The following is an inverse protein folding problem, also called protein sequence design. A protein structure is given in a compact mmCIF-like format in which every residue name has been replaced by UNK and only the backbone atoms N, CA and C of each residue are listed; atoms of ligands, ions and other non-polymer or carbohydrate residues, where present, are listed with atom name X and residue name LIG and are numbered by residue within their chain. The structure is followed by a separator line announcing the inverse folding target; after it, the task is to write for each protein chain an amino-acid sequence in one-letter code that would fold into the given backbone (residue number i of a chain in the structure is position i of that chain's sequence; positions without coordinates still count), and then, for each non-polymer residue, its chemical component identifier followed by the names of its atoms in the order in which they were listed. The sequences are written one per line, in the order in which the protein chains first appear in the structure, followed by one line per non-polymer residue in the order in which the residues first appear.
data_IF_979868262394
#
_entry.id   IF_979868262394
#
_cell.length_a   1.000
_cell.length_b   1.000
_cell.length_c   1.000
_cell.angle_alpha   90.00
_cell.angle_beta   90.00
_cell.angle_gamma   90.00
#
_symmetry.space_group_name_H-M   'P 1'
#
loop_
_entity.id
_entity.type
_entity.pdbx_description
1 polymer ?
#
# COMPACT_ATOMS: atom_id res chain seq x y z
N UNK A 1 -24.57 -1.52 -18.51
CA UNK A 1 -23.79 -2.09 -17.58
C UNK A 1 -22.89 -0.83 -17.79
N UNK A 2 -23.12 0.26 -16.70
CA UNK A 2 -21.81 1.11 -16.60
C UNK A 2 -20.75 1.08 -16.30
N UNK A 3 -19.59 0.96 -16.93
CA UNK A 3 -18.24 0.33 -16.62
C UNK A 3 -17.70 1.31 -15.29
N UNK A 4 -17.62 1.11 -14.14
CA UNK A 4 -16.89 1.61 -13.18
C UNK A 4 -15.41 2.06 -13.59
N UNK A 5 -15.46 2.80 -13.82
CA UNK A 5 -13.86 3.43 -14.35
C UNK A 5 -13.50 3.36 -12.13
N UNK A 6 -12.09 3.09 -12.58
CA UNK A 6 -11.49 3.32 -11.22
C UNK A 6 -10.93 4.38 -11.44
N UNK A 7 -11.10 5.25 -10.55
CA UNK A 7 -10.23 6.53 -10.29
C UNK A 7 -8.71 6.32 -10.47
N UNK A 8 -8.25 7.55 -10.63
CA UNK A 8 -6.66 7.64 -10.35
C UNK A 8 -6.10 6.88 -9.52
N UNK A 9 -6.84 7.64 -8.27
CA UNK A 9 -6.44 7.66 -6.53
C UNK A 9 -6.43 6.12 -6.53
N UNK A 10 -7.49 5.30 -7.03
CA UNK A 10 -7.54 3.96 -6.56
C UNK A 10 -6.66 2.67 -7.31
N UNK A 11 -5.83 3.32 -8.88
CA UNK A 11 -4.99 2.89 -9.09
C UNK A 11 -3.51 2.87 -8.55
N UNK A 12 -3.39 4.56 -8.14
CA UNK A 12 -2.15 4.91 -7.47
C UNK A 12 -2.28 4.14 -6.16
N UNK A 13 -3.30 3.77 -5.55
CA UNK A 13 -3.65 2.54 -4.45
C UNK A 13 -2.89 1.49 -4.44
N UNK A 14 -3.86 0.33 -5.96
CA UNK A 14 -2.73 -0.65 -6.31
C UNK A 14 -1.55 -0.55 -6.22
N UNK A 15 -1.16 0.51 -7.61
CA UNK A 15 0.15 0.23 -7.82
C UNK A 15 1.30 0.54 -6.40
N UNK A 16 0.52 1.65 -5.52
CA UNK A 16 1.97 1.14 -4.42
C UNK A 16 1.82 -0.05 -3.18
N UNK A 17 0.57 -0.89 -3.12
CA UNK A 17 0.62 -1.80 -2.83
C UNK A 17 1.49 -2.86 -2.97
N UNK A 18 1.24 -2.73 -4.69
CA UNK A 18 1.85 -3.74 -5.65
C UNK A 18 3.73 -3.92 -4.96
N UNK A 19 3.92 -2.22 -5.09
CA UNK A 19 5.49 -1.60 -5.05
C UNK A 19 5.51 -1.83 -3.07
N UNK A 20 4.91 -2.06 -2.60
CA UNK A 20 5.25 -2.59 -1.12
C UNK A 20 5.46 -3.82 -1.15
N UNK A 21 4.55 -4.42 -1.38
CA UNK A 21 5.04 -6.29 -1.41
C UNK A 21 6.17 -6.83 -2.26
N UNK A 22 6.34 -5.55 -3.21
CA UNK A 22 8.14 -6.45 -3.84
C UNK A 22 8.48 -5.45 -3.13
N UNK A 23 9.09 -4.36 -2.55
CA UNK A 23 9.66 -4.00 -1.07
C UNK A 23 9.88 -5.10 -0.32
N UNK A 24 8.79 -5.10 0.62
CA UNK A 24 8.63 -6.69 1.56
C UNK A 24 9.80 -7.62 1.11
N UNK A 25 9.34 -8.40 -0.24
CA UNK A 25 9.88 -9.18 -0.79
C UNK A 25 11.43 -9.29 -0.39
N UNK A 26 11.95 -7.91 -1.05
CA UNK A 26 13.49 -7.80 -1.58
C UNK A 26 13.82 -7.57 -0.19
N UNK A 27 13.63 -6.92 1.13
CA UNK A 27 14.02 -6.48 2.65
C UNK A 27 13.99 -7.61 3.16
N UNK A 28 13.23 -9.03 2.79
CA UNK A 28 13.38 -10.12 3.66
C UNK A 28 14.23 -11.01 3.31
N UNK A 29 14.80 -11.38 1.49
CA UNK A 29 15.81 -11.81 1.09
C UNK A 29 16.93 -10.95 1.71
N UNK A 30 17.36 -9.51 1.52
CA UNK A 30 18.14 -9.03 1.95
C UNK A 30 18.73 -9.21 3.59
N UNK A 31 17.67 -9.19 4.07
CA UNK A 31 17.78 -9.77 6.07
C UNK A 31 18.17 -10.85 6.10
N UNK A 32 17.67 -11.95 5.30
CA UNK A 32 18.13 -13.42 4.77
C UNK A 32 19.46 -13.65 4.66
N UNK A 33 20.15 -13.10 3.67
CA UNK A 33 21.14 -13.32 3.28
C UNK A 33 22.33 -12.41 4.38
N UNK A 34 21.88 -11.54 5.07
CA UNK A 34 22.97 -11.14 6.23
C UNK A 34 22.54 -11.58 7.43
N UNK A 35 21.86 -12.58 7.60
CA UNK A 35 21.75 -12.88 8.82
C UNK A 35 21.26 -11.69 9.95
N UNK A 36 20.21 -10.46 9.04
CA UNK A 36 20.02 -9.91 10.18
C UNK A 36 18.35 -10.29 10.81
N UNK A 37 18.14 -9.59 11.55
CA UNK A 37 16.90 -10.16 12.39
C UNK A 37 15.31 -8.84 11.74
N UNK A 38 14.39 -9.93 11.46
CA UNK A 38 13.03 -8.66 10.91
C UNK A 38 12.81 -8.22 11.65
N UNK A 39 13.37 -7.40 12.64
CA UNK A 39 12.86 -6.61 13.67
C UNK A 39 12.27 -5.09 13.28
N UNK A 40 11.19 -4.91 13.91
CA UNK A 40 11.37 -3.42 13.93
C UNK A 40 12.49 -1.91 13.70
N UNK A 41 13.27 -2.52 14.31
CA UNK A 41 14.77 -2.09 14.63
C UNK A 41 15.47 -1.55 13.36
N UNK A 42 15.69 -2.71 12.70
CA UNK A 42 15.91 -2.95 11.18
C UNK A 42 15.13 -2.49 10.02
N UNK A 43 13.58 -2.90 10.94
CA UNK A 43 12.37 -2.16 9.54
C UNK A 43 12.12 -0.78 9.79
N UNK A 44 13.00 0.47 9.84
CA UNK A 44 12.67 1.75 10.01
C UNK A 44 11.72 2.09 8.42
N UNK A 45 11.85 1.54 7.35
CA UNK A 45 10.95 1.86 6.01
C UNK A 45 9.37 1.40 6.95
N UNK A 46 9.09 0.61 7.92
CA UNK A 46 8.06 0.81 8.24
C UNK A 46 7.07 1.70 8.38
N UNK A 47 7.77 2.22 9.28
CA UNK A 47 7.40 3.89 10.38
C UNK A 47 6.47 4.74 9.23
N UNK A 48 7.29 4.62 7.86
CA UNK A 48 6.78 5.62 6.56
C UNK A 48 5.78 5.10 5.98
N UNK A 49 6.45 3.76 5.32
CA UNK A 49 4.94 2.37 4.41
C UNK A 49 3.87 2.76 5.05
N UNK A 50 3.63 2.27 6.27
CA UNK A 50 2.41 2.01 7.00
C UNK A 50 1.38 3.14 7.03
N UNK A 51 1.96 4.29 7.33
CA UNK A 51 1.25 5.37 7.39
C UNK A 51 0.84 5.88 6.05
N UNK A 52 1.49 5.52 5.12
CA UNK A 52 1.04 6.17 3.65
C UNK A 52 0.21 5.17 3.26
N UNK A 53 0.64 4.25 3.17
CA UNK A 53 -0.74 2.76 2.73
C UNK A 53 -1.79 2.81 3.38
N UNK A 54 -1.83 3.24 4.79
CA UNK A 54 -3.31 3.79 5.52
C UNK A 54 -4.23 4.61 5.20
N UNK A 55 -3.22 5.80 4.66
CA UNK A 55 -4.05 6.69 4.27
C UNK A 55 -4.27 6.70 2.94
N UNK A 56 -3.77 6.09 1.81
CA UNK A 56 -4.07 5.65 0.13
C UNK A 56 -5.45 4.90 0.26
N UNK A 57 -5.79 3.66 1.72
CA UNK A 57 -6.84 3.14 1.49
C UNK A 57 -7.59 3.44 2.29
N UNK A 58 -7.58 4.28 3.55
CA UNK A 58 -8.90 5.18 3.89
C UNK A 58 -9.48 6.39 2.73
N UNK A 59 -8.54 7.28 2.11
CA UNK A 59 -9.07 7.76 0.55
C UNK A 59 -9.44 7.20 0.01
N UNK A 60 -9.05 5.99 -0.37
CA UNK A 60 -9.83 5.49 -1.82
C UNK A 60 -11.42 4.72 -1.35
N UNK A 61 -11.09 4.27 0.02
CA UNK A 61 -12.45 4.03 0.56
C UNK A 61 -13.49 5.03 0.49
N UNK A 62 -13.03 5.92 1.08
CA UNK A 62 -14.06 7.27 1.00
C UNK A 62 -14.25 7.41 -0.10
N UNK A 63 -13.42 7.47 -1.21
CA UNK A 63 -14.03 8.01 -2.16
C UNK A 63 -15.18 7.21 -3.24
N UNK A 64 -14.45 5.57 -2.87
CA UNK A 64 -15.51 5.05 -3.17
C UNK A 64 -16.80 5.04 -2.72
N UNK A 65 -17.02 5.39 -1.51
CA UNK A 65 -18.40 5.48 -0.76
C UNK A 65 -19.02 6.83 -1.05
N UNK A 66 -18.50 7.99 -1.68
CA UNK A 66 -19.04 8.95 -2.32
C UNK A 66 -19.39 8.91 -3.44
N UNK A 67 -18.94 7.78 -4.47
CA UNK A 67 -19.38 7.94 -5.37
C UNK A 67 -20.52 6.36 -5.79
N UNK A 68 -20.79 5.68 -4.38
CA UNK A 68 -21.88 5.05 -4.15
C UNK A 68 -23.40 5.95 -4.15
N UNK A 69 -23.00 7.02 -3.03
CA UNK A 69 -24.10 7.45 -2.57
C UNK A 69 -24.48 8.91 -3.71
N UNK A 70 -23.64 8.77 -4.65
CA UNK A 70 -23.92 10.04 -5.28
C UNK A 70 -24.73 9.75 -7.22
N UNK A 71 -24.79 8.24 -7.18
CA UNK A 71 -25.86 7.66 -7.64
C UNK A 71 -26.97 6.87 -7.05
#
# INVERSE_FOLDING_TARGET
MKKRKLSTLQIVTIAFIVLFLIWERNIQLYLSEHDLQNSLQTRKDLFVSLPILLVLIVASVRQWKKNTTSN
#
